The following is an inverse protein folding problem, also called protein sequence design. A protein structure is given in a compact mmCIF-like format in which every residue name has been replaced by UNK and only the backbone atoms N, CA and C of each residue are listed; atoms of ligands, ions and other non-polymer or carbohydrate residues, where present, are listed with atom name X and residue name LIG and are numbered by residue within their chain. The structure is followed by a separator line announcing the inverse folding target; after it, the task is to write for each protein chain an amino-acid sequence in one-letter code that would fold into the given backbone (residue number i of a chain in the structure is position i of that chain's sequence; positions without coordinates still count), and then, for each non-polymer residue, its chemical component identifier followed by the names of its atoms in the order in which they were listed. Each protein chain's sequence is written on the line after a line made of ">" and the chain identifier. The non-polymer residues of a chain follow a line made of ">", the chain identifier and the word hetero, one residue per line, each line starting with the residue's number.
data_IF_895141576336
#
_entry.id   IF_895141576336
#
_cell.length_a   1.000
_cell.length_b   1.000
_cell.length_c   1.000
_cell.angle_alpha   90.00
_cell.angle_beta   90.00
_cell.angle_gamma   90.00
#
_symmetry.space_group_name_H-M   'P 1'
#
loop_
_entity.id
_entity.type
_entity.pdbx_description
1 polymer ?
#
# COMPACT_ATOMS: atom_id res chain seq x y z
N UNK A 1 -42.98 -16.25 -147.52
CA UNK A 1 -44.23 -16.04 -146.40
C UNK A 1 -43.61 -17.34 -145.68
N UNK A 2 -42.71 -16.06 -144.56
CA UNK A 2 -42.74 -16.87 -143.43
C UNK A 2 -43.29 -17.06 -142.28
N UNK A 3 -43.74 -17.94 -141.58
CA UNK A 3 -44.71 -18.67 -140.98
C UNK A 3 -44.84 -17.91 -139.58
N UNK A 4 -46.05 -17.52 -139.35
CA UNK A 4 -45.82 -16.79 -138.04
C UNK A 4 -46.07 -17.23 -136.67
N UNK A 5 -46.45 -18.77 -136.88
CA UNK A 5 -46.74 -19.90 -135.86
C UNK A 5 -45.27 -19.88 -135.60
N UNK A 6 -44.30 -19.68 -135.83
CA UNK A 6 -42.80 -20.40 -134.93
C UNK A 6 -42.33 -19.29 -134.27
N UNK A 7 -42.84 -18.00 -134.26
CA UNK A 7 -42.20 -16.93 -133.41
C UNK A 7 -42.73 -16.40 -131.87
N UNK A 8 -44.06 -17.14 -132.18
CA UNK A 8 -44.93 -17.07 -130.62
C UNK A 8 -44.50 -17.94 -129.62
N UNK A 9 -44.12 -19.32 -130.35
CA UNK A 9 -43.63 -20.32 -129.38
C UNK A 9 -42.14 -20.27 -128.31
N UNK A 10 -41.52 -19.39 -129.63
CA UNK A 10 -40.24 -19.00 -128.25
C UNK A 10 -40.29 -18.19 -127.60
N UNK A 11 -41.30 -16.94 -127.47
CA UNK A 11 -41.19 -15.70 -126.73
C UNK A 11 -42.16 -16.51 -125.60
N UNK A 12 -43.24 -17.25 -125.49
CA UNK A 12 -43.63 -17.83 -124.33
C UNK A 12 -42.82 -19.12 -123.69
N UNK A 13 -42.20 -19.76 -124.07
CA UNK A 13 -41.26 -20.69 -123.29
C UNK A 13 -39.74 -19.52 -122.19
N UNK A 14 -39.76 -18.03 -123.18
CA UNK A 14 -38.76 -17.55 -121.97
C UNK A 14 -39.00 -16.96 -120.92
N UNK A 15 -40.70 -16.60 -120.91
CA UNK A 15 -41.37 -16.15 -120.14
C UNK A 15 -41.72 -16.82 -118.83
N UNK A 16 -41.85 -17.90 -119.17
CA UNK A 16 -42.63 -18.98 -117.68
C UNK A 16 -41.00 -19.09 -117.01
N UNK A 17 -39.78 -19.55 -116.99
CA UNK A 17 -38.47 -19.71 -116.44
C UNK A 17 -37.86 -18.38 -115.67
N UNK A 18 -38.26 -17.14 -115.85
CA UNK A 18 -37.83 -15.92 -114.77
C UNK A 18 -38.78 -15.73 -113.84
N UNK A 19 -40.09 -16.28 -113.65
CA UNK A 19 -41.14 -15.69 -113.26
C UNK A 19 -40.90 -17.04 -111.66
N UNK A 20 -40.61 -18.17 -112.04
CA UNK A 20 -40.26 -19.55 -111.00
C UNK A 20 -39.06 -19.14 -110.43
N UNK A 21 -37.80 -18.89 -111.19
CA UNK A 21 -36.15 -17.96 -110.62
C UNK A 21 -36.64 -17.10 -108.94
N UNK A 22 -37.29 -16.16 -109.76
CA UNK A 22 -37.41 -15.04 -109.61
C UNK A 22 -38.15 -15.06 -107.78
N UNK A 23 -39.24 -15.71 -107.89
CA UNK A 23 -40.23 -16.49 -106.85
C UNK A 23 -38.91 -17.26 -105.67
N UNK A 24 -38.75 -18.50 -106.12
CA UNK A 24 -37.66 -18.89 -105.45
C UNK A 24 -36.59 -18.14 -104.99
N UNK A 25 -35.87 -16.87 -105.61
CA UNK A 25 -34.72 -15.94 -104.67
C UNK A 25 -35.27 -15.37 -103.59
N UNK A 26 -36.69 -14.99 -104.28
CA UNK A 26 -37.22 -14.46 -103.09
C UNK A 26 -37.84 -14.95 -102.02
N UNK A 27 -38.48 -16.33 -101.71
CA UNK A 27 -38.28 -17.42 -101.03
C UNK A 27 -37.56 -18.10 -100.13
N UNK A 28 -36.43 -17.81 -101.16
CA UNK A 28 -35.24 -18.14 -100.30
C UNK A 28 -34.41 -17.23 -99.58
N UNK A 29 -34.56 -16.14 -99.70
CA UNK A 29 -34.16 -14.47 -98.85
C UNK A 29 -34.81 -14.70 -97.42
N UNK A 30 -36.49 -14.66 -97.82
CA UNK A 30 -37.50 -14.60 -96.50
C UNK A 30 -36.92 -16.14 -95.77
N UNK A 31 -36.61 -17.03 -96.75
CA UNK A 31 -36.53 -18.32 -95.44
C UNK A 31 -34.66 -17.77 -94.93
N UNK A 32 -33.95 -17.17 -95.47
CA UNK A 32 -32.47 -16.85 -95.16
C UNK A 32 -33.08 -15.62 -93.60
N UNK A 33 -33.55 -14.36 -94.37
CA UNK A 33 -33.94 -13.43 -93.50
C UNK A 33 -34.42 -13.63 -91.71
N UNK A 34 -35.44 -15.51 -91.80
CA UNK A 34 -36.50 -16.00 -90.92
C UNK A 34 -35.22 -16.18 -89.98
N UNK A 35 -34.41 -17.32 -90.66
CA UNK A 35 -33.35 -18.12 -89.96
C UNK A 35 -32.36 -17.07 -89.58
N UNK A 36 -32.03 -15.69 -89.82
CA UNK A 36 -31.05 -14.91 -89.09
C UNK A 36 -31.70 -14.09 -87.78
N UNK A 37 -32.96 -13.97 -88.01
CA UNK A 37 -33.65 -13.22 -87.63
C UNK A 37 -33.63 -14.38 -85.79
N UNK A 38 -34.27 -15.59 -86.06
CA UNK A 38 -34.99 -16.56 -85.03
C UNK A 38 -33.35 -16.88 -84.30
N UNK A 39 -31.90 -17.27 -85.23
CA UNK A 39 -30.54 -17.62 -84.74
C UNK A 39 -30.23 -15.93 -83.99
N UNK A 40 -30.54 -14.98 -84.48
CA UNK A 40 -30.28 -13.16 -83.99
C UNK A 40 -31.00 -13.52 -82.41
N UNK A 41 -32.29 -13.75 -82.73
CA UNK A 41 -33.09 -13.65 -81.13
C UNK A 41 -32.80 -15.12 -80.39
N UNK A 42 -32.48 -16.01 -80.81
CA UNK A 42 -31.56 -17.06 -79.49
C UNK A 42 -30.08 -16.90 -79.39
N UNK A 43 -28.87 -15.81 -79.81
CA UNK A 43 -27.92 -15.64 -79.36
C UNK A 43 -28.36 -14.24 -78.83
N UNK A 44 -29.48 -13.30 -78.67
CA UNK A 44 -29.42 -12.60 -77.62
C UNK A 44 -30.04 -12.91 -76.14
N UNK A 45 -31.41 -13.73 -76.32
CA UNK A 45 -31.67 -14.30 -75.30
C UNK A 45 -30.88 -15.21 -74.48
N UNK A 46 -29.74 -15.85 -75.26
CA UNK A 46 -28.45 -16.47 -74.61
C UNK A 46 -27.92 -15.58 -73.74
N UNK A 47 -27.26 -14.59 -74.19
CA UNK A 47 -26.67 -13.07 -73.75
C UNK A 47 -27.57 -12.82 -73.00
N UNK A 48 -28.68 -12.53 -72.89
CA UNK A 48 -29.93 -11.81 -71.55
C UNK A 48 -29.66 -12.79 -70.60
N UNK A 49 -30.01 -13.99 -70.32
CA UNK A 49 -29.87 -14.97 -69.58
C UNK A 49 -28.30 -15.08 -68.56
N UNK A 50 -27.32 -15.08 -69.59
CA UNK A 50 -26.12 -15.25 -68.95
C UNK A 50 -25.71 -14.59 -68.41
N UNK A 51 -26.13 -12.59 -68.56
CA UNK A 51 -25.70 -11.94 -67.99
C UNK A 51 -26.78 -11.57 -66.63
N UNK A 52 -28.01 -11.98 -66.38
CA UNK A 52 -28.90 -12.44 -65.60
C UNK A 52 -28.41 -13.34 -64.51
N UNK A 53 -28.47 -14.76 -65.10
CA UNK A 53 -26.81 -15.88 -64.10
C UNK A 53 -25.70 -15.12 -63.87
N UNK A 54 -24.87 -14.38 -64.46
CA UNK A 54 -24.25 -13.94 -63.81
C UNK A 54 -24.50 -12.70 -62.53
N UNK A 55 -25.36 -11.90 -62.66
CA UNK A 55 -25.76 -11.02 -61.91
C UNK A 55 -26.73 -11.78 -60.30
N UNK A 56 -26.79 -12.76 -60.53
CA UNK A 56 -27.28 -13.74 -59.48
C UNK A 56 -26.31 -14.07 -58.72
N UNK A 57 -25.13 -15.14 -59.20
CA UNK A 57 -24.12 -15.31 -58.90
C UNK A 57 -23.00 -14.32 -58.47
N UNK A 58 -23.23 -12.92 -58.95
CA UNK A 58 -22.73 -11.80 -58.02
C UNK A 58 -23.02 -12.10 -56.52
N UNK A 59 -24.41 -11.76 -56.80
CA UNK A 59 -25.53 -11.46 -55.20
C UNK A 59 -25.41 -12.67 -54.39
N UNK A 60 -25.42 -13.50 -54.32
CA UNK A 60 -25.28 -15.00 -53.99
C UNK A 60 -23.28 -15.08 -53.40
N UNK A 61 -22.28 -14.32 -54.26
CA UNK A 61 -20.93 -14.58 -53.60
C UNK A 61 -21.23 -13.42 -52.63
N UNK A 62 -21.60 -12.09 -52.89
CA UNK A 62 -21.43 -11.05 -51.66
C UNK A 62 -22.32 -11.43 -50.97
N UNK A 63 -23.27 -11.98 -50.70
CA UNK A 63 -23.99 -12.54 -49.66
C UNK A 63 -23.42 -13.62 -49.19
N UNK A 64 -22.86 -14.36 -49.40
CA UNK A 64 -21.88 -15.36 -48.45
C UNK A 64 -21.01 -14.70 -48.35
N UNK A 65 -19.63 -13.88 -48.69
CA UNK A 65 -18.72 -12.96 -48.26
C UNK A 65 -19.14 -12.39 -47.12
N UNK A 66 -20.78 -11.98 -46.84
CA UNK A 66 -21.20 -11.16 -46.07
C UNK A 66 -21.34 -12.05 -44.75
N UNK A 67 -21.88 -12.95 -44.78
CA UNK A 67 -22.26 -14.30 -43.83
C UNK A 67 -20.82 -15.00 -43.30
N UNK A 68 -19.94 -15.03 -44.44
CA UNK A 68 -18.58 -15.58 -43.79
C UNK A 68 -18.04 -14.44 -42.95
N UNK A 69 -17.90 -13.13 -43.15
CA UNK A 69 -17.70 -12.03 -42.79
C UNK A 69 -18.10 -12.06 -41.07
N UNK A 70 -19.64 -11.92 -40.94
CA UNK A 70 -20.32 -11.98 -39.79
C UNK A 70 -19.84 -12.98 -38.70
N UNK A 71 -19.45 -14.80 -39.43
CA UNK A 71 -19.19 -15.36 -38.73
C UNK A 71 -17.80 -15.28 -38.32
N UNK A 72 -16.65 -15.05 -38.90
CA UNK A 72 -15.53 -14.11 -38.18
C UNK A 72 -15.28 -13.16 -36.99
N UNK A 73 -16.27 -11.94 -37.44
CA UNK A 73 -16.37 -11.01 -36.32
C UNK A 73 -17.42 -11.34 -35.09
N UNK A 74 -18.22 -12.80 -34.95
CA UNK A 74 -18.69 -13.30 -33.94
C UNK A 74 -17.48 -14.17 -33.10
N UNK A 75 -16.26 -14.72 -34.14
CA UNK A 75 -15.19 -15.00 -33.38
C UNK A 75 -14.60 -13.44 -32.77
N UNK A 76 -14.18 -12.98 -33.23
CA UNK A 76 -13.37 -11.92 -33.15
C UNK A 76 -14.47 -11.26 -31.75
N UNK A 77 -15.11 -11.39 -31.89
CA UNK A 77 -16.04 -10.65 -30.49
C UNK A 77 -15.85 -11.59 -29.47
N UNK A 78 -16.30 -12.89 -29.90
CA UNK A 78 -16.09 -13.89 -28.61
C UNK A 78 -14.20 -13.80 -28.01
N UNK A 79 -13.09 -13.87 -28.83
CA UNK A 79 -11.87 -13.11 -28.17
C UNK A 79 -11.66 -12.30 -27.44
N UNK A 80 -12.18 -11.33 -27.75
CA UNK A 80 -12.52 -9.53 -27.51
C UNK A 80 -12.93 -10.18 -25.77
N UNK A 81 -14.29 -10.63 -25.96
CA UNK A 81 -14.71 -10.58 -24.72
C UNK A 81 -14.38 -11.94 -23.53
N UNK A 82 -13.03 -12.59 -23.97
CA UNK A 82 -12.50 -14.01 -23.15
C UNK A 82 -12.86 -13.72 -21.67
N UNK A 83 -11.81 -12.57 -21.45
CA UNK A 83 -11.80 -12.50 -20.02
C UNK A 83 -13.01 -11.69 -19.58
N UNK A 84 -14.02 -11.56 -20.45
CA UNK A 84 -15.35 -10.95 -19.64
C UNK A 84 -16.42 -12.20 -20.52
N UNK A 85 -16.48 -13.47 -20.48
CA UNK A 85 -17.39 -13.84 -21.06
C UNK A 85 -19.03 -14.11 -20.91
N UNK A 86 -19.49 -13.13 -19.52
CA UNK A 86 -20.37 -12.91 -18.97
C UNK A 86 -20.98 -12.10 -19.24
N UNK A 87 -20.37 -10.40 -20.05
CA UNK A 87 -20.44 -9.65 -20.00
C UNK A 87 -22.34 -9.29 -21.03
N UNK A 88 -23.01 -8.43 -20.28
CA UNK A 88 -24.63 -8.04 -20.94
C UNK A 88 -24.04 -7.65 -22.99
N UNK A 89 -23.06 -6.91 -23.01
CA UNK A 89 -22.52 -5.96 -24.10
C UNK A 89 -22.21 -6.93 -25.40
N UNK A 90 -21.07 -8.30 -24.98
CA UNK A 90 -21.04 -9.50 -25.83
C UNK A 90 -22.42 -9.69 -26.89
N UNK A 91 -23.34 -10.26 -25.86
CA UNK A 91 -24.85 -10.78 -27.01
C UNK A 91 -25.14 -9.53 -27.80
N UNK A 92 -24.50 -8.42 -27.30
CA UNK A 92 -25.47 -6.94 -28.16
C UNK A 92 -24.45 -6.91 -29.32
N UNK A 93 -23.53 -7.10 -29.06
CA UNK A 93 -22.85 -6.99 -30.42
C UNK A 93 -23.06 -8.17 -31.01
N UNK A 94 -22.77 -9.02 -31.06
CA UNK A 94 -23.15 -10.50 -31.66
C UNK A 94 -24.71 -10.19 -32.01
N UNK A 95 -25.61 -9.54 -31.74
CA UNK A 95 -26.95 -9.40 -32.35
C UNK A 95 -26.86 -8.03 -33.30
N UNK A 96 -26.06 -7.39 -33.26
CA UNK A 96 -25.80 -6.37 -34.13
C UNK A 96 -25.10 -6.55 -35.02
N UNK A 97 -24.32 -7.70 -35.25
CA UNK A 97 -23.37 -8.05 -36.34
C UNK A 97 -24.40 -8.88 -37.27
N UNK A 98 -25.33 -10.12 -36.22
CA UNK A 98 -26.16 -10.63 -37.47
C UNK A 98 -27.31 -9.88 -38.08
N UNK A 99 -27.85 -8.56 -37.46
CA UNK A 99 -28.70 -7.58 -37.72
C UNK A 99 -28.01 -7.13 -39.11
N UNK A 100 -26.28 -6.93 -39.34
CA UNK A 100 -26.03 -5.98 -40.26
C UNK A 100 -25.86 -6.11 -41.68
N UNK A 101 -26.21 -5.80 -42.28
CA UNK A 101 -26.44 -5.62 -43.54
C UNK A 101 -24.95 -5.51 -44.61
N UNK A 102 -24.37 -4.71 -44.32
CA UNK A 102 -22.95 -4.51 -45.01
C UNK A 102 -21.47 -4.95 -44.32
N UNK A 103 -20.65 -4.82 -44.93
CA UNK A 103 -19.56 -4.98 -44.55
C UNK A 103 -18.93 -3.85 -43.63
N UNK A 104 -18.89 -2.73 -44.05
CA UNK A 104 -18.99 -1.76 -42.84
C UNK A 104 -19.42 -1.26 -41.83
N UNK A 105 -20.93 -2.15 -41.56
CA UNK A 105 -22.08 -1.93 -40.77
C UNK A 105 -21.09 -3.04 -39.92
N UNK A 106 -20.60 -4.22 -39.85
CA UNK A 106 -19.85 -4.89 -39.39
C UNK A 106 -18.51 -4.28 -38.73
N UNK A 107 -17.68 -3.51 -39.55
CA UNK A 107 -16.26 -3.26 -39.17
C UNK A 107 -16.86 -2.05 -37.72
N UNK A 108 -17.90 -0.97 -38.13
CA UNK A 108 -18.18 -0.21 -37.41
C UNK A 108 -18.55 -0.80 -35.85
N UNK A 109 -18.95 -1.66 -36.30
CA UNK A 109 -19.92 -2.34 -34.63
C UNK A 109 -18.32 -3.15 -33.84
N UNK A 110 -17.02 -3.67 -34.52
CA UNK A 110 -15.88 -4.32 -34.26
C UNK A 110 -15.07 -3.38 -33.45
N UNK A 111 -14.99 -2.02 -33.96
CA UNK A 111 -14.09 -0.94 -34.07
C UNK A 111 -15.33 -0.39 -32.35
N UNK A 112 -16.40 -0.54 -32.66
CA UNK A 112 -16.71 -0.48 -30.97
C UNK A 112 -16.89 -1.30 -30.13
N UNK A 113 -16.76 -2.36 -30.80
CA UNK A 113 -16.71 -3.54 -29.23
C UNK A 113 -14.98 -3.35 -28.79
N UNK A 114 -14.36 -3.16 -29.16
CA UNK A 114 -12.97 -2.94 -29.19
C UNK A 114 -12.54 -1.62 -28.32
N UNK A 115 -13.04 -0.81 -28.70
CA UNK A 115 -13.18 0.67 -27.56
C UNK A 115 -13.65 0.36 -26.37
N UNK A 116 -14.88 -0.62 -26.18
CA UNK A 116 -15.64 -1.11 -25.17
C UNK A 116 -14.86 -1.68 -24.16
N UNK A 117 -14.33 -2.67 -25.00
CA UNK A 117 -13.06 -3.68 -24.08
C UNK A 117 -12.21 -2.24 -23.68
N UNK A 118 -11.40 -2.17 -24.53
CA UNK A 118 -10.21 -1.40 -23.36
C UNK A 118 -10.92 -0.08 -23.12
N UNK A 119 -11.86 0.34 -22.80
CA UNK A 119 -12.00 1.19 -21.86
C UNK A 119 -12.57 0.26 -20.58
N UNK A 120 -13.15 -0.61 -20.82
CA UNK A 120 -13.15 -1.67 -19.20
C UNK A 120 -12.28 -2.24 -18.95
N UNK A 121 -11.29 -2.61 -19.48
CA UNK A 121 -10.10 -2.48 -18.80
C UNK A 121 -9.37 -1.72 -18.42
N UNK A 122 -9.42 -0.77 -18.69
CA UNK A 122 -8.70 0.21 -18.30
C UNK A 122 -8.92 0.73 -17.01
N UNK A 123 -10.12 0.64 -16.46
CA UNK A 123 -11.13 1.24 -16.12
C UNK A 123 -10.68 0.29 -14.53
N UNK A 124 -10.84 -1.35 -14.69
CA UNK A 124 -10.35 -2.02 -14.16
C UNK A 124 -8.84 -1.97 -13.62
N UNK A 125 -8.18 -1.81 -14.49
CA UNK A 125 -6.62 -1.69 -13.91
C UNK A 125 -6.46 -0.32 -12.81
N UNK A 126 -6.85 0.84 -13.38
CA UNK A 126 -6.91 2.14 -12.21
C UNK A 126 -7.78 1.51 -11.12
N UNK A 127 -8.70 1.05 -11.07
CA UNK A 127 -9.64 0.87 -9.87
C UNK A 127 -8.49 -0.11 -9.09
N UNK A 128 -8.14 -1.15 -9.31
CA UNK A 128 -7.00 -2.10 -8.40
C UNK A 128 -5.75 -1.18 -8.43
N UNK A 129 -5.15 -0.31 -9.10
CA UNK A 129 -4.41 -0.07 -9.04
C UNK A 129 -4.60 1.41 -7.20
N UNK A 130 -5.89 1.97 -7.45
CA UNK A 130 -5.89 3.06 -6.68
C UNK A 130 -6.65 1.82 -5.16
N UNK A 131 -6.83 0.51 -4.99
CA UNK A 131 -7.38 0.24 -4.05
C UNK A 131 -6.08 -0.82 -3.41
N UNK A 132 -5.01 -1.01 -4.49
CA UNK A 132 -3.47 -1.44 -4.13
C UNK A 132 -3.04 -0.80 -3.38
N UNK A 133 -2.90 0.75 -3.80
CA UNK A 133 -2.10 1.52 -3.13
C UNK A 133 -2.57 1.89 -1.92
N UNK A 134 -3.86 2.28 -1.70
CA UNK A 134 -4.44 2.39 -0.43
C UNK A 134 -4.36 1.17 0.78
N UNK A 135 -4.39 -0.22 -0.12
CA UNK A 135 -4.15 -1.53 0.68
C UNK A 135 -6.05 -1.03 1.53
N UNK A 136 -5.42 -1.88 2.73
CA UNK A 136 -6.72 -2.26 4.05
C UNK A 136 -7.07 -0.89 4.23
N UNK A 137 -6.57 0.77 4.32
CA UNK A 137 -6.91 1.83 4.15
C UNK A 137 -8.01 2.18 3.16
N UNK A 138 -8.04 1.80 2.09
CA UNK A 138 -9.03 2.23 1.03
C UNK A 138 -10.11 2.47 1.41
N UNK A 139 -10.94 1.51 2.12
CA UNK A 139 -12.60 1.76 3.31
C UNK A 139 -12.87 2.77 4.32
N UNK A 140 -11.66 3.12 4.35
CA UNK A 140 -11.55 4.29 5.50
C UNK A 140 -11.15 5.63 4.75
N UNK A 141 -10.79 5.62 3.17
CA UNK A 141 -10.88 6.62 2.52
C UNK A 141 -12.35 7.12 1.70
N UNK A 142 -12.83 8.21 2.03
CA UNK A 142 -13.65 8.36 1.33
C UNK A 142 -13.85 9.27 -0.29
N UNK A 143 -12.76 9.59 -0.21
CA UNK A 143 -11.69 10.52 -1.57
C UNK A 143 -12.05 9.25 -2.29
N UNK A 144 -11.11 7.91 -2.28
CA UNK A 144 -10.77 6.97 -2.83
C UNK A 144 -12.24 6.35 -3.41
N UNK A 145 -12.53 6.70 -2.71
CA UNK A 145 -14.08 5.34 -2.70
C UNK A 145 -14.82 6.25 -3.76
N UNK A 146 -14.69 7.66 -3.49
CA UNK A 146 -15.80 8.80 -4.45
C UNK A 146 -14.67 8.80 -6.19
N UNK A 147 -13.41 8.74 -6.05
CA UNK A 147 -12.69 8.17 -7.33
C UNK A 147 -12.89 6.90 -8.19
N UNK A 148 -13.08 5.92 -6.98
CA UNK A 148 -13.34 4.64 -7.93
C UNK A 148 -14.71 4.83 -8.35
N UNK A 149 -16.13 5.31 -8.12
CA UNK A 149 -17.56 5.55 -8.30
C UNK A 149 -17.18 6.39 -9.71
N UNK A 150 -16.67 7.84 -9.80
CA UNK A 150 -16.54 8.45 -10.75
C UNK A 150 -16.23 6.98 -12.05
N UNK A 151 -14.75 6.57 -11.97
CA UNK A 151 -14.14 6.03 -12.88
C UNK A 151 -15.22 4.34 -13.52
N UNK A 152 -15.62 4.17 -12.46
CA UNK A 152 -16.73 3.00 -12.57
C UNK A 152 -17.81 3.39 -13.89
N UNK A 153 -18.11 4.79 -13.72
CA UNK A 153 -18.99 5.41 -14.43
C UNK A 153 -18.37 6.43 -15.82
N UNK A 154 -17.47 6.61 -15.56
CA UNK A 154 -16.82 7.48 -16.76
C UNK A 154 -16.86 6.85 -18.18
N UNK A 155 -16.94 7.69 -19.20
CA UNK A 155 -17.56 7.07 -20.78
C UNK A 155 -16.20 7.15 -21.20
N UNK A 156 -15.08 7.72 -21.06
CA UNK A 156 -13.64 7.62 -21.89
C UNK A 156 -12.74 7.62 -21.12
N UNK A 157 -11.50 7.29 -21.52
CA UNK A 157 -10.40 7.19 -20.88
C UNK A 157 -9.78 8.79 -20.57
N UNK A 158 -9.79 9.25 -21.20
CA UNK A 158 -9.79 11.18 -20.91
C UNK A 158 -10.38 11.70 -19.61
N UNK A 159 -11.81 11.13 -19.40
CA UNK A 159 -12.22 11.14 -17.79
C UNK A 159 -11.95 10.41 -16.81
N UNK A 160 -11.35 9.57 -17.30
CA UNK A 160 -10.70 8.68 -16.27
C UNK A 160 -9.26 9.18 -15.41
N UNK A 161 -8.56 9.75 -16.75
CA UNK A 161 -6.98 10.25 -16.65
C UNK A 161 -7.69 11.73 -15.97
N UNK A 162 -8.57 12.47 -15.82
CA UNK A 162 -8.68 13.97 -15.91
C UNK A 162 -9.19 13.44 -14.27
N UNK A 163 -9.97 12.45 -13.63
CA UNK A 163 -10.08 12.09 -12.14
C UNK A 163 -8.77 11.70 -11.87
N UNK A 164 -8.07 10.59 -12.03
CA UNK A 164 -6.59 10.35 -11.09
C UNK A 164 -6.04 11.61 -11.26
N UNK A 165 -5.53 12.43 -12.10
CA UNK A 165 -4.89 13.69 -12.08
C UNK A 165 -5.30 14.33 -10.90
N UNK A 166 -6.45 14.64 -10.94
CA UNK A 166 -7.07 15.25 -9.70
C UNK A 166 -6.91 15.04 -8.29
N UNK A 167 -6.59 13.52 -8.14
CA UNK A 167 -6.65 12.70 -6.95
C UNK A 167 -5.46 12.72 -6.48
N UNK A 168 -5.07 13.50 -4.85
CA UNK A 168 -4.24 13.37 -4.37
C UNK A 168 -3.97 12.43 -3.06
N UNK A 169 -3.83 11.31 -4.00
CA UNK A 169 -3.65 10.12 -3.25
C UNK A 169 -2.47 9.96 -1.95
N UNK A 170 -1.60 10.74 -2.00
CA UNK A 170 -0.33 10.33 -1.08
C UNK A 170 -0.77 11.24 -0.36
N UNK A 171 -1.57 12.36 -0.10
CA UNK A 171 -1.74 13.57 1.13
C UNK A 171 -3.30 12.70 1.24
N UNK A 172 -3.99 12.15 1.08
CA UNK A 172 -4.77 11.68 1.47
C UNK A 172 -4.86 10.19 2.18
N UNK A 173 -3.85 9.27 1.80
CA UNK A 173 -4.06 8.21 2.39
C UNK A 173 -3.01 8.52 3.39
N UNK A 174 -2.02 9.73 3.59
CA UNK A 174 -1.22 10.02 4.92
C UNK A 174 -2.62 10.57 5.69
N UNK A 175 -3.49 11.47 5.07
CA UNK A 175 -4.79 11.40 6.48
C UNK A 175 -5.46 10.58 6.94
N UNK A 176 -5.53 9.67 6.06
CA UNK A 176 -6.52 8.65 6.35
C UNK A 176 -5.79 7.41 7.39
N UNK A 177 -4.46 7.61 7.30
CA UNK A 177 -3.64 6.79 8.25
C UNK A 177 -3.42 7.47 9.17
N UNK A 178 -3.26 8.69 9.80
CA UNK A 178 -3.33 9.54 10.79
C UNK A 178 -4.21 9.67 11.55
N UNK A 179 -5.61 10.01 10.71
CA UNK A 179 -6.86 9.80 11.74
C UNK A 179 -6.69 8.23 12.36
N UNK A 180 -6.64 7.55 11.89
CA UNK A 180 -7.01 5.81 12.09
C UNK A 180 -5.82 5.77 13.41
N UNK A 181 -4.36 6.48 12.97
CA UNK A 181 -3.75 6.42 14.92
C UNK A 181 -4.00 7.39 15.75
N UNK A 182 -5.05 8.33 15.31
CA UNK A 182 -5.11 9.49 16.46
C UNK A 182 -6.54 8.89 17.25
N UNK A 183 -7.44 8.22 16.03
CA UNK A 183 -8.64 7.75 16.86
C UNK A 183 -8.22 6.20 18.18
N UNK A 184 -7.23 5.70 17.89
CA UNK A 184 -6.77 4.81 18.30
C UNK A 184 -5.85 5.71 19.49
N UNK A 185 -5.60 6.19 19.83
CA UNK A 185 -5.00 7.40 20.92
C UNK A 185 -6.12 8.48 21.40
N UNK A 186 -7.29 7.95 21.21
CA UNK A 186 -8.62 8.86 20.87
C UNK A 186 -8.77 8.36 22.47
N UNK A 187 -8.42 7.17 23.15
CA UNK A 187 -8.73 6.58 24.54
C UNK A 187 -8.51 7.58 25.78
N UNK A 188 -7.29 8.52 25.29
CA UNK A 188 -6.62 9.43 26.23
C UNK A 188 -5.35 8.76 27.24
N UNK A 189 -5.06 7.26 26.92
CA UNK A 189 -4.14 6.69 27.59
C UNK A 189 -2.90 6.86 27.14
N UNK A 190 -2.10 7.24 28.56
CA UNK A 190 -0.81 8.10 28.33
C UNK A 190 0.32 6.93 27.80
N UNK A 191 0.02 5.72 27.73
CA UNK A 191 1.44 4.89 27.57
C UNK A 191 0.75 4.31 26.48
N UNK A 192 1.58 3.64 25.58
CA UNK A 192 1.54 2.65 24.22
C UNK A 192 2.79 1.71 23.85
N UNK A 193 2.79 0.69 23.34
CA UNK A 193 3.54 -0.13 22.79
C UNK A 193 3.11 0.02 20.98
N UNK A 194 4.38 0.11 20.58
CA UNK A 194 4.54 0.09 19.24
C UNK A 194 4.79 -1.58 19.12
N UNK A 195 4.29 -2.16 18.72
CA UNK A 195 3.83 -3.56 18.03
C UNK A 195 5.50 -4.58 17.91
N UNK A 196 5.73 -3.64 16.51
CA UNK A 196 7.16 -3.63 15.48
C UNK A 196 8.31 -3.91 16.47
N UNK A 197 8.36 -2.89 17.20
CA UNK A 197 9.69 -3.14 18.08
C UNK A 197 9.49 -3.48 19.59
N UNK A 198 8.49 -3.62 20.17
CA UNK A 198 7.95 -4.23 21.82
C UNK A 198 7.82 -2.77 22.22
N UNK A 199 8.08 -1.60 21.66
CA UNK A 199 8.68 -0.29 22.40
C UNK A 199 7.78 0.14 23.08
N UNK A 200 7.68 0.21 25.00
CA UNK A 200 6.82 0.79 25.35
C UNK A 200 7.26 2.62 25.11
N UNK A 201 6.04 3.38 24.97
CA UNK A 201 6.69 5.08 24.41
C UNK A 201 5.18 6.03 24.97
N UNK A 202 5.20 7.37 25.12
CA UNK A 202 4.13 7.80 25.56
C UNK A 202 3.38 8.44 24.14
N UNK A 203 2.22 8.61 24.76
CA UNK A 203 1.07 9.23 23.22
C UNK A 203 2.15 10.71 22.54
N UNK A 204 2.79 11.31 23.51
CA UNK A 204 3.43 12.62 22.81
C UNK A 204 4.32 12.00 21.92
N UNK A 205 5.11 11.24 22.23
CA UNK A 205 5.90 10.45 20.97
C UNK A 205 5.53 10.25 19.55
N UNK A 206 4.74 9.18 20.26
CA UNK A 206 3.71 8.93 18.77
C UNK A 206 3.05 9.89 18.00
N UNK A 207 2.58 10.77 18.72
CA UNK A 207 1.93 12.33 17.77
C UNK A 207 2.87 13.14 17.34
N UNK A 208 4.43 13.08 17.95
CA UNK A 208 5.21 13.72 17.39
C UNK A 208 6.41 13.27 16.07
N UNK A 209 5.88 11.88 16.33
CA UNK A 209 6.68 10.43 15.13
C UNK A 209 5.66 10.47 14.19
N UNK A 210 4.37 10.61 14.21
CA UNK A 210 3.46 10.63 13.02
C UNK A 210 3.71 12.08 12.16
N UNK A 211 4.02 13.14 12.58
CA UNK A 211 4.16 14.14 11.73
C UNK A 211 5.41 13.99 10.38
N UNK A 212 6.30 13.49 11.54
CA UNK A 212 7.58 13.07 10.64
C UNK A 212 7.70 11.83 9.88
N UNK A 213 7.36 10.88 10.32
CA UNK A 213 6.90 9.68 9.40
C UNK A 213 6.80 9.51 8.19
N UNK A 214 7.30 8.98 7.49
CA UNK A 214 6.91 8.96 5.46
C UNK A 214 5.28 8.20 5.66
N UNK A 215 4.66 7.71 4.56
CA UNK A 215 3.92 6.27 4.27
C UNK A 215 3.80 4.92 4.98
N UNK A 216 5.28 4.81 4.23
CA UNK A 216 5.17 3.42 4.68
C UNK A 216 5.50 2.70 6.05
N UNK A 217 6.60 3.91 6.76
CA UNK A 217 6.66 3.87 7.64
C UNK A 217 4.89 4.44 9.12
N UNK A 218 4.30 4.76 8.26
CA UNK A 218 2.70 5.09 9.14
C UNK A 218 2.35 4.08 8.96
N UNK A 219 2.13 3.20 7.73
CA UNK A 219 1.60 1.70 7.38
C UNK A 219 1.84 0.87 8.26
N UNK A 220 2.97 0.73 8.42
CA UNK A 220 3.74 -0.74 9.54
C UNK A 220 3.63 -0.22 10.84
N UNK A 221 3.31 1.19 10.99
CA UNK A 221 2.80 1.83 12.92
C UNK A 221 1.51 0.86 13.00
N UNK A 222 2.24 -0.16 14.13
CA UNK A 222 1.00 -0.72 15.03
C UNK A 222 0.91 -0.49 16.56
N UNK A 223 -0.07 0.06 16.56
CA UNK A 223 -0.27 0.79 18.42
C UNK A 223 -1.14 -0.27 18.97
N UNK A 224 -0.65 -0.82 20.42
CA UNK A 224 -1.23 -1.11 21.58
C UNK A 224 -1.28 -0.36 22.78
N UNK A 225 -2.32 -0.26 23.30
CA UNK A 225 -3.12 0.43 24.62
C UNK A 225 -2.43 -0.29 25.55
N UNK A 226 -1.70 0.79 26.68
CA UNK A 226 -1.28 0.00 27.72
C UNK A 226 -2.58 0.46 28.37
N UNK A 227 -3.23 -0.21 29.02
CA UNK A 227 -4.71 -0.24 29.87
C UNK A 227 -4.74 0.36 31.42
N UNK A 228 -3.47 -0.30 32.08
CA UNK A 228 -3.48 -0.29 33.12
C UNK A 228 -2.10 -0.17 34.00
N UNK A 229 -1.47 0.50 34.71
CA UNK A 229 -0.32 0.72 35.55
C UNK A 229 -0.18 0.48 36.67
N UNK A 230 0.49 -0.85 37.36
CA UNK A 230 0.63 -1.36 38.56
C UNK A 230 1.78 -0.46 39.76
N UNK A 231 1.75 0.16 40.22
CA UNK A 231 2.77 0.60 41.73
C UNK A 231 3.63 -0.69 41.85
N UNK A 232 5.23 -0.73 41.33
CA UNK A 232 5.88 -1.69 41.80
C UNK A 232 7.10 -1.31 42.74
N UNK A 233 7.63 -1.45 44.22
CA UNK A 233 8.65 -1.17 44.24
C UNK A 233 10.02 -2.13 44.19
N UNK A 234 10.90 -2.17 44.12
CA UNK A 234 12.27 -2.39 43.51
C UNK A 234 13.48 -2.00 43.94
N UNK A 235 14.40 -2.93 45.11
CA UNK A 235 15.21 -2.81 45.60
C UNK A 235 16.58 -2.81 44.82
N UNK A 236 17.24 -1.86 44.76
CA UNK A 236 18.56 -2.24 43.74
C UNK A 236 19.46 -1.87 44.09
N UNK A 237 20.60 -2.34 44.07
CA UNK A 237 22.33 -1.70 44.03
C UNK A 237 22.45 -0.93 43.07
N UNK A 238 23.64 -0.43 43.17
CA UNK A 238 23.89 0.75 41.98
C UNK A 238 24.65 -0.39 40.95
N UNK A 239 24.85 -1.44 41.11
CA UNK A 239 25.41 -2.54 39.85
C UNK A 239 24.38 -2.52 38.64
N UNK A 240 23.19 -2.65 39.40
CA UNK A 240 21.97 -3.41 38.99
C UNK A 240 21.24 -1.67 37.90
N UNK A 241 21.87 -0.74 38.14
CA UNK A 241 21.49 0.25 37.54
C UNK A 241 22.44 1.16 36.79
N UNK A 242 22.57 1.43 35.52
CA UNK A 242 24.31 1.83 34.87
C UNK A 242 23.52 3.46 35.09
N UNK A 243 22.20 3.99 34.86
CA UNK A 243 21.68 5.21 35.12
C UNK A 243 20.81 5.44 36.68
N UNK A 244 21.36 6.34 37.24
CA UNK A 244 19.62 6.70 38.45
C UNK A 244 18.51 7.04 37.97
N UNK A 245 17.40 6.24 37.42
CA UNK A 245 16.35 6.85 37.09
C UNK A 245 15.49 8.34 37.82
N UNK A 246 14.96 9.19 36.65
CA UNK A 246 14.55 10.18 37.71
C UNK A 246 12.88 9.60 37.27
N UNK A 247 12.11 10.25 38.00
CA UNK A 247 10.81 10.38 38.13
C UNK A 247 10.17 11.00 36.73
N UNK A 248 8.96 10.07 35.67
CA UNK A 248 8.67 10.48 34.71
C UNK A 248 9.72 9.27 33.73
N UNK A 249 10.45 9.27 33.75
CA UNK A 249 11.80 8.30 32.90
C UNK A 249 11.16 6.93 32.75
N UNK A 250 10.97 6.90 31.50
CA UNK A 250 10.47 5.71 31.03
C UNK A 250 12.00 4.54 31.20
N UNK A 251 11.62 3.12 31.79
CA UNK A 251 12.25 2.17 31.82
C UNK A 251 12.14 0.97 30.85
N UNK A 252 13.46 0.20 30.77
CA UNK A 252 13.45 -1.25 30.78
C UNK A 252 14.06 -2.28 31.73
N UNK A 253 13.57 -2.90 32.23
CA UNK A 253 13.56 -4.34 33.25
C UNK A 253 14.52 -5.93 32.32
N UNK A 254 15.05 -5.95 32.81
CA UNK A 254 15.67 -7.02 31.86
C UNK A 254 16.27 -8.47 32.80
N UNK A 255 16.07 -9.30 33.38
CA UNK A 255 16.60 -9.94 34.25
C UNK A 255 18.04 -10.36 33.48
N UNK A 256 19.21 -10.16 34.32
CA UNK A 256 20.77 -9.98 34.24
C UNK A 256 21.49 -11.20 33.47
N UNK A 257 20.71 -12.40 34.24
CA UNK A 257 21.55 -13.70 34.02
C UNK A 257 21.61 -14.15 32.54
N UNK A 258 19.98 -13.69 31.84
CA UNK A 258 20.04 -13.79 30.46
C UNK A 258 19.60 -13.02 29.53
N UNK A 259 19.44 -11.89 30.07
CA UNK A 259 19.35 -10.42 29.05
C UNK A 259 17.73 -10.24 28.62
N UNK A 260 17.19 -11.10 28.90
CA UNK A 260 15.82 -11.22 28.38
C UNK A 260 14.58 -10.27 29.24
N UNK A 261 14.32 -9.01 28.30
CA UNK A 261 13.53 -7.98 28.56
C UNK A 261 12.40 -8.79 29.49
N UNK A 262 12.05 -8.53 30.98
CA UNK A 262 10.70 -8.89 31.65
C UNK A 262 9.89 -7.86 30.80
N UNK A 263 9.61 -6.56 30.98
CA UNK A 263 9.09 -5.20 30.95
C UNK A 263 9.76 -4.07 30.61
N UNK A 264 9.23 -3.13 30.32
CA UNK A 264 9.07 -1.71 30.31
C UNK A 264 7.85 -1.24 31.06
N UNK A 265 8.65 -0.04 31.89
CA UNK A 265 8.19 0.94 33.24
C UNK A 265 8.38 2.18 33.14
N UNK A 266 7.42 2.62 33.87
CA UNK A 266 7.05 4.54 34.09
C UNK A 266 8.16 4.51 35.73
N UNK A 267 9.38 4.95 35.97
CA UNK A 267 10.28 5.38 37.39
C UNK A 267 8.31 6.39 37.86
N UNK A 268 7.89 6.48 38.70
CA UNK A 268 7.39 7.05 39.38
C UNK A 268 7.74 8.17 40.99
N UNK A 269 8.93 7.41 41.56
CA UNK A 269 9.59 7.84 42.30
C UNK A 269 10.97 7.24 42.65
N UNK A 270 12.10 7.33 43.07
CA UNK A 270 13.38 6.78 43.74
C UNK A 270 14.20 7.45 44.27
N UNK A 271 14.07 6.63 45.71
CA UNK A 271 14.81 7.18 46.82
C UNK A 271 15.79 6.18 47.53
N UNK A 272 17.11 6.84 47.81
CA UNK A 272 17.96 6.22 48.58
C UNK A 272 17.61 5.51 49.80
N UNK A 273 17.76 4.69 50.44
CA UNK A 273 17.85 3.68 51.52
C UNK A 273 19.02 4.47 52.26
N UNK A 274 18.59 5.45 53.34
CA UNK A 274 19.84 5.79 54.19
C UNK A 274 20.01 4.99 55.14
N UNK A 275 21.29 4.36 55.56
CA UNK A 275 22.02 4.01 56.77
C UNK A 275 22.74 5.33 57.11
N UNK A 276 22.91 5.01 58.30
CA UNK A 276 24.23 6.24 58.84
C UNK A 276 25.51 5.76 58.02
N UNK A 277 25.88 6.36 57.80
CA UNK A 277 27.32 6.93 56.65
C UNK A 277 28.75 7.33 57.27
N UNK A 278 29.72 5.70 57.16
CA UNK A 278 30.62 6.47 58.62
C UNK A 278 31.86 6.06 57.27
N UNK A 279 32.73 6.78 57.46
CA UNK A 279 33.72 6.83 56.68
C UNK A 279 34.59 7.08 57.61
N UNK A 280 36.24 6.55 57.46
CA UNK A 280 37.28 6.18 58.19
C UNK A 280 38.52 6.15 57.77
N UNK A 281 39.39 6.79 57.70
CA UNK A 281 40.31 6.61 56.94
C UNK A 281 41.97 7.49 57.45
N UNK A 282 42.74 6.20 57.53
CA UNK A 282 44.13 6.70 58.57
C UNK A 282 44.99 6.35 57.17
N UNK A 283 45.77 7.59 56.90
CA UNK A 283 47.44 7.24 56.28
C UNK A 283 48.37 8.29 57.47
N UNK A 284 49.58 7.17 57.64
CA UNK A 284 51.16 6.99 57.53
C UNK A 284 51.72 8.08 56.92
N UNK A 285 52.34 9.24 57.15
CA UNK A 285 53.93 9.25 56.18
C UNK A 285 54.56 9.19 56.85
N UNK A 286 55.48 8.13 56.88
CA UNK A 286 57.16 8.20 57.97
C UNK A 286 58.11 8.95 57.00
N UNK A 287 58.53 9.44 58.01
CA UNK A 287 60.38 10.00 57.17
C UNK A 287 61.12 9.94 57.89
N UNK A 288 62.03 9.01 57.59
CA UNK A 288 63.59 9.09 58.22
C UNK A 288 64.86 9.93 58.00
N UNK A 289 65.41 10.11 59.08
CA UNK A 289 66.90 11.12 58.49
C UNK A 289 67.55 10.37 59.20
N UNK A 290 68.65 9.80 58.72
CA UNK A 290 70.08 10.09 59.33
C UNK A 290 71.18 10.78 59.16
N UNK A 291 71.74 10.72 60.10
CA UNK A 291 72.61 11.64 60.30
C UNK A 291 73.57 11.30 61.70
N UNK A 292 74.87 10.65 61.53
CA UNK A 292 75.91 11.19 61.99
C UNK A 292 75.51 9.53 63.31
N UNK A 293 75.15 8.37 62.34
CA UNK A 293 74.86 7.21 63.65
C UNK A 293 73.55 7.95 64.32
N UNK A 294 72.61 8.80 64.30
CA UNK A 294 71.84 8.92 65.16
C UNK A 294 70.22 8.99 64.20
N UNK A 295 69.46 7.98 64.07
CA UNK A 295 67.84 7.72 63.67
C UNK A 295 66.91 9.18 64.23
N UNK A 296 66.33 10.02 63.18
CA UNK A 296 65.32 10.81 64.14
C UNK A 296 64.13 9.98 62.83
N UNK A 297 63.37 9.22 63.46
CA UNK A 297 61.96 8.93 62.98
C UNK A 297 61.08 9.50 62.79
N UNK A 298 60.37 10.76 61.84
CA UNK A 298 59.16 11.46 62.54
C UNK A 298 57.79 10.48 61.45
N UNK A 299 57.06 10.42 62.48
CA UNK A 299 55.73 9.81 61.63
C UNK A 299 55.03 10.80 62.10
N UNK A 300 53.85 10.62 60.66
CA UNK A 300 52.45 11.71 61.32
C UNK A 300 51.35 10.78 60.51
N UNK A 301 50.51 10.74 61.47
CA UNK A 301 49.03 9.90 60.93
C UNK A 301 48.10 11.23 61.18
N UNK A 302 47.64 11.05 59.92
CA UNK A 302 46.17 11.66 59.75
C UNK A 302 44.98 11.13 59.58
N UNK A 303 44.00 11.19 60.63
CA UNK A 303 42.82 10.07 60.69
C UNK A 303 41.66 11.58 60.11
N UNK A 304 41.00 11.06 59.03
CA UNK A 304 39.54 11.55 58.49
C UNK A 304 38.72 10.32 58.89
N UNK A 305 37.97 10.78 60.11
CA UNK A 305 37.06 10.16 60.90
C UNK A 305 35.42 11.31 60.17
N UNK A 306 34.31 11.11 59.58
CA UNK A 306 33.35 11.51 59.62
C UNK A 306 31.71 10.57 59.08
N UNK A 307 30.84 11.35 60.08
CA UNK A 307 30.24 10.49 60.29
C UNK A 307 28.44 11.10 60.38
N UNK A 308 27.66 11.23 58.81
CA UNK A 308 27.00 11.70 58.97
C UNK A 308 25.65 10.98 60.13
N UNK A 309 25.56 11.03 60.92
CA UNK A 309 25.00 10.99 62.13
C UNK A 309 23.12 11.36 61.96
N UNK A 310 22.15 10.22 62.26
CA UNK A 310 20.98 10.97 62.59
C UNK A 310 19.95 11.26 61.24
N UNK A 311 20.21 11.26 60.21
CA UNK A 311 19.86 11.61 59.01
C UNK A 311 18.41 11.36 58.73
N UNK A 312 17.68 10.38 59.84
CA UNK A 312 16.59 10.02 60.20
C UNK A 312 15.55 10.66 60.79
N UNK A 313 16.28 11.30 61.74
CA UNK A 313 16.09 12.44 62.71
C UNK A 313 15.90 13.86 61.88
N UNK A 314 16.69 14.48 60.94
CA UNK A 314 16.29 15.40 60.38
C UNK A 314 15.35 15.27 59.74
N UNK A 315 15.44 13.65 59.11
CA UNK A 315 14.52 13.77 57.78
C UNK A 315 12.90 14.26 58.65
N UNK A 316 12.83 13.14 60.18
CA UNK A 316 11.39 13.52 61.08
C UNK A 316 10.80 14.35 61.55
N UNK A 317 12.36 15.34 61.76
CA UNK A 317 12.31 16.85 62.31
C UNK A 317 11.63 17.15 61.07
N UNK A 318 11.84 17.52 59.72
CA UNK A 318 11.42 18.36 58.96
C UNK A 318 10.11 18.04 58.74
N UNK A 319 9.29 16.78 58.86
CA UNK A 319 7.76 16.29 59.01
C UNK A 319 7.31 16.76 59.58
N UNK A 320 7.71 17.02 60.99
CA UNK A 320 6.79 17.81 61.78
C UNK A 320 7.07 18.68 62.43
N UNK A 321 7.77 19.84 61.02
CA UNK A 321 7.43 21.04 60.97
C UNK A 321 8.65 22.27 61.76
N UNK A 322 9.79 21.08 61.98
CA UNK A 322 10.50 21.22 63.17
C UNK A 322 12.25 22.07 61.86
N UNK A 323 11.74 21.84 60.88
CA UNK A 323 12.70 22.09 60.21
C UNK A 323 11.88 23.04 58.59
N UNK A 324 12.73 23.87 58.11
CA UNK A 324 12.41 24.28 57.17
C UNK A 324 12.23 23.24 55.94
N UNK A 325 10.96 22.91 55.14
CA UNK A 325 10.77 21.90 54.05
C UNK A 325 11.49 21.83 52.74
N UNK A 326 11.63 23.31 52.49
CA UNK A 326 12.47 23.89 51.06
C UNK A 326 13.71 24.12 51.26
N UNK A 327 14.32 24.66 52.16
CA UNK A 327 16.11 24.07 52.66
C UNK A 327 16.16 22.52 52.41
N UNK A 328 15.46 21.97 53.24
CA UNK A 328 15.97 20.43 53.53
C UNK A 328 15.44 19.88 51.73
N UNK A 329 14.55 19.99 51.35
CA UNK A 329 14.82 19.76 49.71
C UNK A 329 15.73 20.27 48.83
N UNK A 330 15.74 21.55 48.95
CA UNK A 330 16.79 21.88 47.86
C UNK A 330 18.32 20.97 48.72
N UNK A 331 18.63 20.60 50.08
CA UNK A 331 19.93 20.14 50.15
C UNK A 331 19.98 18.51 49.83
N UNK A 332 18.76 18.29 50.18
CA UNK A 332 18.70 16.60 50.11
C UNK A 332 18.02 15.83 48.78
N UNK A 333 17.39 17.00 47.96
CA UNK A 333 16.14 16.47 47.00
C UNK A 333 16.73 15.76 45.39
N UNK A 334 18.14 16.21 45.58
CA UNK A 334 18.87 15.07 44.51
C UNK A 334 20.26 14.40 45.06
N UNK A 335 20.01 14.13 46.32
CA UNK A 335 21.01 13.64 46.92
C UNK A 335 21.50 11.93 46.40
N UNK A 336 20.27 11.45 46.38
CA UNK A 336 20.46 9.87 45.62
C UNK A 336 21.33 10.26 44.18
N UNK A 337 21.04 10.86 43.62
CA UNK A 337 21.46 11.31 42.06
C UNK A 337 23.03 11.91 42.08
N UNK A 338 23.41 12.30 42.94
CA UNK A 338 24.89 13.00 43.08
C UNK A 338 25.36 12.02 43.83
N UNK A 339 24.61 11.15 44.66
CA UNK A 339 25.80 10.64 45.77
C UNK A 339 26.14 9.16 44.08
N UNK A 340 24.93 8.52 43.36
CA UNK A 340 25.04 7.84 42.53
C UNK A 340 25.90 8.42 41.43
N UNK A 341 25.50 9.68 41.13
CA UNK A 341 26.89 10.37 39.80
C UNK A 341 28.66 10.19 40.83
N UNK A 342 29.00 10.49 41.68
CA UNK A 342 29.52 10.74 42.46
C UNK A 342 30.26 8.96 42.32
N UNK A 343 29.86 8.05 42.84
CA UNK A 343 30.48 6.13 42.53
C UNK A 343 30.39 6.22 41.50
N UNK A 344 29.58 6.46 40.28
CA UNK A 344 30.04 5.90 38.95
C UNK A 344 31.12 6.88 38.47
N UNK A 345 30.79 8.40 38.70
CA UNK A 345 32.34 8.73 38.41
C UNK A 345 34.04 8.27 39.11
N UNK A 346 33.84 8.09 40.17
CA UNK A 346 34.90 7.76 41.54
C UNK A 346 35.18 5.90 41.38
N UNK A 347 34.45 5.56 41.16
CA UNK A 347 33.94 3.80 40.56
C UNK A 347 33.87 3.18 41.87
N UNK A 348 34.51 4.12 43.24
CA UNK A 348 33.94 4.10 44.35
C UNK A 348 32.73 2.79 44.67
N UNK A 349 32.68 1.68 44.41
CA UNK A 349 31.03 1.61 44.68
C UNK A 349 31.16 0.40 45.71
N UNK A 350 30.07 1.15 46.35
CA UNK A 350 29.51 0.96 47.87
C UNK A 350 28.11 -0.37 47.57
N UNK A 351 28.30 -1.60 47.92
CA UNK A 351 27.30 -2.47 47.88
C UNK A 351 26.31 -2.42 48.66
N UNK A 352 27.04 -1.40 49.95
CA UNK A 352 26.13 -1.32 51.08
C UNK A 352 25.00 -0.72 50.47
N UNK A 353 25.21 -0.37 49.86
CA UNK A 353 23.94 1.28 49.19
C UNK A 353 22.92 0.74 48.41
N UNK A 354 21.57 0.97 48.96
CA UNK A 354 20.53 0.66 47.92
C UNK A 354 19.36 1.46 48.21
N UNK A 355 19.14 1.64 46.88
CA UNK A 355 17.81 2.34 46.00
C UNK A 355 16.57 1.72 45.93
N UNK A 356 15.56 2.10 46.68
CA UNK A 356 14.04 2.10 46.61
C UNK A 356 13.60 2.69 45.19
N UNK A 357 13.67 2.10 44.13
CA UNK A 357 12.69 2.85 43.02
C UNK A 357 11.29 2.18 42.85
N UNK A 358 10.21 2.82 42.67
CA UNK A 358 8.90 2.69 42.91
C UNK A 358 8.48 3.20 41.28
N UNK A 359 8.71 2.16 40.80
CA UNK A 359 7.91 1.85 39.16
C UNK A 359 6.08 2.04 38.69
N UNK A 360 5.96 1.91 38.20
CA UNK A 360 4.77 1.67 37.22
C UNK A 360 4.59 1.04 36.02
N UNK A 361 3.87 -0.55 36.56
CA UNK A 361 4.30 -1.31 35.64
C UNK A 361 2.93 -1.70 35.01
N UNK A 362 2.57 -2.33 33.56
CA UNK A 362 2.02 -2.84 33.17
C UNK A 362 1.70 -4.06 34.18
N UNK A 363 0.16 -4.23 33.90
CA UNK A 363 -0.45 -4.73 35.18
C UNK A 363 -0.28 -6.28 35.05
N UNK A 364 0.07 -6.75 33.43
CA UNK A 364 -0.10 -8.20 33.05
C UNK A 364 1.66 -8.46 33.16
N UNK A 365 2.89 -7.69 33.15
CA UNK A 365 3.90 -7.81 33.64
C UNK A 365 4.11 -8.11 35.34
N UNK A 366 3.56 -7.50 36.00
CA UNK A 366 3.61 -7.74 37.59
C UNK A 366 4.08 -8.97 38.08
N UNK A 367 3.54 -9.49 37.45
CA UNK A 367 3.35 -11.02 38.05
C UNK A 367 4.90 -12.01 37.48
N UNK A 368 5.43 -11.62 36.57
CA UNK A 368 6.58 -11.90 36.18
C UNK A 368 7.69 -11.05 36.54
N UNK A 369 7.19 -9.94 37.01
CA UNK A 369 8.30 -9.49 37.83
C UNK A 369 8.62 -9.73 39.37
N UNK A 370 7.16 -9.82 39.93
CA UNK A 370 7.28 -10.60 41.30
C UNK A 370 7.86 -12.06 41.54
N UNK A 371 8.16 -12.70 40.14
CA UNK A 371 8.43 -14.34 40.06
C UNK A 371 10.16 -13.77 40.30
N UNK A 372 10.45 -12.89 40.00
CA UNK A 372 12.16 -12.84 39.66
C UNK A 372 12.93 -12.20 41.09
N UNK A 373 13.88 -12.48 41.37
CA UNK A 373 14.37 -12.59 42.36
C UNK A 373 15.11 -10.85 41.92
N UNK A 374 14.79 -9.93 43.21
CA UNK A 374 15.34 -8.70 42.92
C UNK A 374 17.14 -8.23 42.88
N UNK A 375 17.50 -9.04 43.29
CA UNK A 375 19.06 -9.38 42.88
C UNK A 375 19.14 -9.84 41.22
N UNK A 376 18.36 -10.30 40.83
CA UNK A 376 18.52 -10.62 39.29
C UNK A 376 18.17 -9.69 38.54
N UNK A 377 17.53 -8.49 38.79
CA UNK A 377 16.62 -7.54 37.84
C UNK A 377 18.09 -6.67 37.63
N UNK A 378 18.19 -6.30 36.05
CA UNK A 378 18.70 -4.80 35.92
C UNK A 378 17.59 -3.95 35.28
N UNK A 379 17.84 -3.07 35.57
CA UNK A 379 17.31 -1.55 34.84
C UNK A 379 17.66 -0.46 33.86
N UNK A 380 17.44 -0.65 32.35
CA UNK A 380 18.00 0.61 31.76
C UNK A 380 17.13 1.62 31.45
N UNK A 381 17.63 2.66 31.38
CA UNK A 381 16.58 4.29 31.06
C UNK A 381 16.84 4.50 29.63
N UNK A 382 15.30 4.41 29.17
CA UNK A 382 15.24 4.50 27.71
C UNK A 382 15.28 6.09 26.98
N UNK A 383 16.28 6.23 26.00
CA UNK A 383 16.14 7.35 25.99
C UNK A 383 15.69 7.44 24.42
N UNK A 384 14.76 7.62 24.03
CA UNK A 384 13.80 8.27 22.94
C UNK A 384 14.82 9.12 22.61
N UNK A 385 15.53 8.89 21.15
CA UNK A 385 16.28 9.44 20.36
C UNK A 385 15.71 11.06 20.27
N UNK A 386 16.00 12.01 20.89
CA UNK A 386 15.07 13.52 20.64
C UNK A 386 15.62 14.43 21.82
N UNK A 387 16.46 15.29 21.39
CA UNK A 387 17.29 15.92 22.27
C UNK A 387 16.59 17.07 23.06
N UNK A 388 15.76 17.10 23.74
CA UNK A 388 14.71 17.86 24.19
C UNK A 388 14.33 17.26 25.67
N UNK A 389 14.83 18.38 26.55
CA UNK A 389 14.27 18.21 27.53
C UNK A 389 12.91 19.00 28.28
#
# INVERSE_FOLDING_TARGET
>A
MVDASKIKSLKQKSKKTIGETMKFKRAMLIVLIAILTVASGFLLYNIYKDMQLQKIKEYELQKKLLEDKKANAKNTINELFKDYPNDKEKLLYISKINSATSSEEIDKILDSAHEYIKLKTYKEEVINSIKNTYGDYYIQSLNAQNAVLKIESAESIDEINSIINSLDIESDLRNTIVKNIERTLSSGDKYYYLKSEKKFVTRDYILRYIKTANINELKDLKIERVAELSAVSVVLSPEQMPEFPKSGNIINIYNKNNGTLITSAIVDSAYLIIKDVKYSESKNVESSVSRYGNEIDKSATSNIDYSLNNLPGVLHATVIGRLDYNDIVNMFGDYGFRLYKLEKETQILDNSIKYLVVIRAPEDSVENLAKEKTENLFISVVKYGGNYE
#
